data_IF_699637129557
#
_entry.id   IF_699637129557
#
_cell.length_a   1.000
_cell.length_b   1.000
_cell.length_c   1.000
_cell.angle_alpha   90.00
_cell.angle_beta   90.00
_cell.angle_gamma   90.00
#
_symmetry.space_group_name_H-M   'P 1'
#
loop_
_entity.id
_entity.type
_entity.pdbx_description
1 polymer ?
#
# COMPACT_ATOMS: atom_id res chain seq x y z
N UNK A 1 -35.66 -47.89 6.20
CA UNK A 1 -35.93 -46.22 5.45
C UNK A 1 -35.54 -45.54 6.82
N UNK A 2 -35.01 -44.40 6.63
CA UNK A 2 -34.13 -44.43 5.80
C UNK A 2 -32.61 -43.81 7.01
N UNK A 3 -31.29 -43.97 6.32
CA UNK A 3 -29.94 -43.48 6.83
C UNK A 3 -29.71 -42.22 5.94
N UNK A 4 -30.04 -40.81 6.54
CA UNK A 4 -29.19 -39.80 6.36
C UNK A 4 -27.66 -40.09 6.10
N UNK A 5 -27.28 -39.60 5.46
CA UNK A 5 -25.64 -39.26 4.84
C UNK A 5 -26.04 -38.52 4.91
N UNK A 6 -24.68 -38.02 6.27
CA UNK A 6 -24.07 -36.17 6.73
C UNK A 6 -22.95 -36.26 5.51
N UNK A 7 -23.37 -35.01 4.66
CA UNK A 7 -22.49 -34.53 3.70
C UNK A 7 -21.20 -33.91 4.35
N UNK A 8 -19.87 -34.23 4.44
CA UNK A 8 -18.84 -33.27 4.57
C UNK A 8 -18.93 -32.12 3.92
N UNK A 9 -20.03 -31.05 4.18
CA UNK A 9 -19.64 -29.45 3.45
C UNK A 9 -17.89 -28.60 4.37
N UNK A 10 -17.11 -29.42 3.89
CA UNK A 10 -16.05 -28.19 3.98
C UNK A 10 -15.81 -27.90 3.11
N UNK A 11 -14.99 -26.26 3.25
CA UNK A 11 -14.77 -25.66 1.82
C UNK A 11 -14.06 -26.37 0.91
N UNK A 12 -13.75 -26.03 -0.30
CA UNK A 12 -13.61 -26.84 -1.73
C UNK A 12 -12.34 -26.22 -1.28
N UNK A 13 -11.30 -26.78 -0.93
CA UNK A 13 -9.67 -26.65 -0.76
C UNK A 13 -9.01 -27.33 -2.10
N UNK A 14 -8.30 -26.54 -2.19
CA UNK A 14 -7.29 -26.43 -3.71
C UNK A 14 -6.13 -26.61 -3.32
N UNK A 15 -5.92 -27.58 -3.89
CA UNK A 15 -4.52 -28.72 -3.69
C UNK A 15 -2.93 -27.90 -3.82
N UNK A 16 -2.31 -28.38 -3.36
CA UNK A 16 -1.09 -27.75 -3.61
C UNK A 16 -0.87 -27.73 -5.15
N UNK A 17 -0.46 -26.53 -6.00
CA UNK A 17 0.19 -26.08 -7.04
C UNK A 17 -1.13 -25.63 -8.09
N UNK A 18 -2.39 -25.93 -7.02
CA UNK A 18 -3.28 -25.44 -7.92
C UNK A 18 -3.83 -24.00 -7.80
N UNK A 19 -4.55 -23.46 -8.79
CA UNK A 19 -4.95 -21.65 -8.80
C UNK A 19 -6.02 -21.93 -7.73
N UNK A 20 -5.50 -20.46 -7.02
CA UNK A 20 -6.54 -20.04 -5.65
C UNK A 20 -6.77 -18.73 -5.84
N UNK A 21 -6.32 -18.05 -6.72
CA UNK A 21 -7.11 -16.55 -6.79
C UNK A 21 -6.51 -16.38 -8.35
N UNK A 22 -6.50 -14.56 -8.35
CA UNK A 22 -6.23 -14.02 -9.60
C UNK A 22 -7.63 -13.00 -10.10
N UNK A 23 -7.16 -12.01 -11.31
CA UNK A 23 -8.36 -11.66 -11.78
C UNK A 23 -9.22 -12.35 -12.71
N UNK A 24 -10.80 -12.73 -12.32
CA UNK A 24 -11.42 -13.63 -13.38
C UNK A 24 -11.81 -14.85 -12.56
N UNK A 25 -10.90 -15.34 -11.53
CA UNK A 25 -11.27 -16.84 -10.76
C UNK A 25 -12.78 -16.42 -9.32
N UNK A 26 -13.05 -17.60 -9.93
CA UNK A 26 -14.49 -17.51 -9.73
C UNK A 26 -14.95 -18.69 -8.34
N UNK A 27 -13.43 -19.70 -8.55
CA UNK A 27 -13.85 -21.14 -7.68
C UNK A 27 -13.13 -20.58 -6.16
N UNK A 28 -12.77 -21.46 -5.52
CA UNK A 28 -12.51 -21.40 -3.85
C UNK A 28 -11.23 -20.76 -4.03
N UNK A 29 -11.14 -19.66 -2.79
CA UNK A 29 -9.57 -19.57 -2.79
C UNK A 29 -8.99 -19.86 -1.72
N UNK A 30 -9.12 -20.81 -1.20
CA UNK A 30 -8.99 -21.54 0.55
C UNK A 30 -8.03 -23.07 -0.34
N UNK A 31 -6.53 -22.48 0.00
CA UNK A 31 -5.89 -23.82 -0.01
C UNK A 31 -6.11 -25.04 0.86
N UNK A 32 -5.60 -26.44 0.47
CA UNK A 32 -5.61 -26.81 1.51
C UNK A 32 -4.85 -26.87 2.70
N UNK A 33 -5.26 -27.30 3.71
CA UNK A 33 -5.22 -27.00 5.20
C UNK A 33 -3.14 -27.10 5.13
N UNK A 34 -2.39 -26.13 5.47
CA UNK A 34 -1.24 -25.31 5.77
C UNK A 34 -0.57 -24.72 4.69
N UNK A 35 -0.87 -25.27 3.49
CA UNK A 35 -0.79 -24.56 1.84
C UNK A 35 -1.05 -22.90 2.08
N UNK A 36 -0.73 -21.85 1.23
CA UNK A 36 -1.26 -20.92 1.12
C UNK A 36 -1.48 -20.19 -0.21
N UNK A 37 -2.72 -19.15 -0.41
CA UNK A 37 -2.85 -18.90 -1.68
C UNK A 37 -1.40 -18.10 -2.07
N UNK A 38 -0.44 -18.28 -2.84
CA UNK A 38 0.70 -16.79 -3.40
C UNK A 38 0.16 -16.48 -4.65
N UNK A 39 0.16 -15.23 -4.60
CA UNK A 39 0.05 -14.37 -5.29
C UNK A 39 1.60 -14.13 -6.50
N UNK A 40 1.20 -14.69 -8.04
CA UNK A 40 1.99 -14.98 -9.01
C UNK A 40 2.25 -13.97 -9.98
N UNK A 41 0.67 -13.67 -10.25
CA UNK A 41 0.56 -12.70 -11.16
C UNK A 41 -0.47 -11.47 -10.74
N UNK A 42 -0.98 -10.94 -11.78
CA UNK A 42 -2.49 -9.83 -11.15
C UNK A 42 -3.65 -11.29 -11.80
N UNK A 43 -3.94 -12.24 -12.52
CA UNK A 43 -4.47 -13.15 -13.19
C UNK A 43 -4.17 -14.61 -12.14
N UNK A 44 -3.28 -14.55 -11.65
CA UNK A 44 -2.83 -15.89 -11.27
C UNK A 44 -2.31 -16.08 -9.70
N UNK A 45 -3.19 -16.81 -8.95
CA UNK A 45 -2.55 -17.02 -7.93
C UNK A 45 -2.84 -18.58 -7.68
N UNK A 46 -1.55 -19.24 -6.72
CA UNK A 46 -1.39 -20.84 -6.76
C UNK A 46 -1.30 -21.03 -5.18
N UNK A 47 -1.79 -22.22 -4.36
CA UNK A 47 -1.84 -22.59 -3.39
C UNK A 47 0.06 -23.30 -3.35
N UNK A 48 0.73 -22.76 -2.97
CA UNK A 48 2.18 -23.58 -2.75
C UNK A 48 2.00 -23.39 -0.99
N UNK A 49 3.67 -23.85 -0.47
CA UNK A 49 3.82 -23.52 0.82
C UNK A 49 4.82 -22.48 0.83
N UNK A 50 4.05 -21.89 1.98
CA UNK A 50 4.13 -20.34 2.48
C UNK A 50 5.76 -20.48 2.54
N UNK A 51 6.17 -19.02 2.31
CA UNK A 51 7.78 -18.42 2.02
C UNK A 51 8.66 -18.81 2.88
N UNK A 52 9.44 -19.53 2.91
CA UNK A 52 10.76 -20.40 3.94
C UNK A 52 10.04 -21.75 4.36
N UNK A 53 9.20 -22.16 3.81
CA UNK A 53 9.17 -23.88 4.24
C UNK A 53 9.04 -24.64 3.22
N UNK A 54 9.43 -26.05 3.54
CA UNK A 54 9.60 -27.22 2.56
C UNK A 54 7.96 -27.94 2.28
N UNK A 55 7.04 -27.60 2.96
CA UNK A 55 5.79 -28.08 3.04
C UNK A 55 4.46 -27.58 3.62
N UNK A 56 3.48 -28.02 3.03
CA UNK A 56 2.56 -27.51 3.53
C UNK A 56 1.95 -27.92 4.72
N UNK A 57 2.64 -27.30 5.99
CA UNK A 57 2.16 -28.01 7.27
C UNK A 57 1.35 -26.79 8.24
N UNK A 58 0.66 -27.63 8.65
CA UNK A 58 -0.17 -26.73 9.76
C UNK A 58 0.56 -25.91 10.54
N UNK A 59 1.11 -26.65 11.54
CA UNK A 59 1.76 -26.43 12.29
C UNK A 59 2.97 -25.31 12.06
N UNK A 60 3.65 -25.51 11.13
CA UNK A 60 4.37 -24.28 10.18
C UNK A 60 4.09 -23.23 9.46
N UNK A 61 2.73 -23.30 9.08
CA UNK A 61 2.01 -22.27 8.79
C UNK A 61 1.54 -21.81 9.61
N UNK A 62 0.89 -21.66 10.98
CA UNK A 62 0.76 -21.36 12.10
C UNK A 62 1.79 -20.22 12.74
N UNK A 63 3.14 -20.88 12.80
CA UNK A 63 4.82 -20.13 12.63
C UNK A 63 4.70 -19.36 12.38
N UNK A 64 4.48 -19.19 10.76
CA UNK A 64 5.04 -18.26 10.00
C UNK A 64 3.79 -16.69 9.72
N UNK A 65 2.41 -17.67 10.11
CA UNK A 65 1.55 -16.11 10.23
C UNK A 65 1.51 -15.45 11.43
N UNK A 66 2.09 -16.33 12.34
CA UNK A 66 2.39 -15.27 13.17
C UNK A 66 3.53 -13.90 12.97
N UNK A 67 4.98 -14.91 12.80
CA UNK A 67 5.99 -14.28 11.91
C UNK A 67 5.93 -12.93 11.02
N UNK A 68 4.67 -13.75 9.85
CA UNK A 68 4.24 -12.24 8.93
C UNK A 68 3.10 -11.09 9.23
N UNK A 69 2.58 -12.25 10.54
CA UNK A 69 1.31 -10.58 11.25
C UNK A 69 2.47 -9.80 11.88
N UNK A 70 3.44 -9.82 12.73
CA UNK A 70 4.58 -9.40 13.32
C UNK A 70 5.20 -8.68 12.34
N UNK A 71 5.67 -8.76 11.46
CA UNK A 71 6.48 -7.87 10.19
C UNK A 71 4.92 -6.95 9.66
N UNK A 72 3.76 -7.66 9.24
CA UNK A 72 3.16 -6.39 8.85
C UNK A 72 2.47 -5.30 9.72
N UNK A 73 3.04 -5.60 11.17
CA UNK A 73 2.45 -4.67 11.87
C UNK A 73 3.87 -3.74 11.70
N UNK A 74 4.69 -4.02 12.00
CA UNK A 74 6.30 -3.45 11.64
C UNK A 74 5.79 -2.69 10.65
N UNK A 75 5.77 -2.91 9.64
CA UNK A 75 5.66 -2.43 8.26
C UNK A 75 4.58 -1.22 8.50
N UNK A 76 3.09 -1.35 8.75
CA UNK A 76 2.17 -0.45 9.19
C UNK A 76 2.32 0.71 10.15
N UNK A 77 2.97 0.25 11.37
CA UNK A 77 3.55 1.65 12.29
C UNK A 77 4.46 2.19 11.11
N UNK A 78 5.50 1.71 10.35
CA UNK A 78 6.25 2.73 9.59
C UNK A 78 5.38 3.45 8.23
N UNK A 79 4.84 2.99 7.78
CA UNK A 79 4.27 3.53 6.57
C UNK A 79 3.12 4.88 7.56
N UNK A 80 2.69 4.67 8.68
CA UNK A 80 2.23 5.83 9.41
C UNK A 80 3.50 6.93 9.68
N UNK A 81 4.37 6.26 10.64
CA UNK A 81 5.38 7.43 10.49
C UNK A 81 6.29 7.75 9.00
N UNK A 82 5.87 7.13 8.01
CA UNK A 82 6.21 7.72 6.79
C UNK A 82 4.92 8.87 6.38
N UNK A 83 3.98 8.61 6.72
CA UNK A 83 2.39 9.96 6.59
C UNK A 83 3.03 10.76 6.83
N UNK A 84 2.81 10.31 8.47
CA UNK A 84 3.28 11.98 9.52
C UNK A 84 4.12 12.94 9.20
N UNK A 85 5.76 12.11 8.23
CA UNK A 85 6.79 12.62 7.76
C UNK A 85 6.35 13.38 6.75
N UNK A 86 5.66 12.92 6.08
CA UNK A 86 4.89 13.59 4.32
C UNK A 86 4.26 14.43 4.98
N UNK A 87 3.12 14.62 5.56
CA UNK A 87 2.09 16.04 6.54
C UNK A 87 3.19 16.69 6.44
N UNK A 88 3.89 17.10 7.56
CA UNK A 88 5.06 17.40 7.97
C UNK A 88 5.73 18.32 6.82
N UNK A 89 5.87 17.45 6.05
CA UNK A 89 6.90 18.64 4.56
C UNK A 89 5.91 19.25 4.17
N UNK A 90 4.88 18.80 3.72
CA UNK A 90 3.92 19.51 2.56
C UNK A 90 3.89 21.02 3.44
N UNK A 91 3.15 20.50 4.97
CA UNK A 91 2.73 22.46 5.51
C UNK A 91 4.22 22.81 5.59
N UNK A 92 5.27 22.48 5.60
CA UNK A 92 6.40 23.19 5.18
C UNK A 92 6.52 24.08 4.11
N UNK A 93 6.45 23.39 2.63
CA UNK A 93 6.13 23.39 1.71
C UNK A 93 5.22 24.90 1.48
N UNK A 94 3.47 24.42 1.78
CA UNK A 94 2.86 25.02 2.17
C UNK A 94 3.38 26.76 2.10
N UNK A 95 4.16 26.88 3.40
CA UNK A 95 4.84 27.96 3.94
C UNK A 95 5.81 28.38 3.01
N UNK A 96 6.51 27.43 2.76
CA UNK A 96 7.96 28.10 2.09
C UNK A 96 7.44 28.58 0.65
N UNK A 97 5.73 27.95 0.24
CA UNK A 97 5.69 28.81 -1.38
C UNK A 97 4.71 29.70 -0.73
N UNK A 98 4.38 30.51 0.42
CA UNK A 98 3.62 31.70 0.57
C UNK A 98 4.52 32.49 0.79
N UNK A 99 5.76 32.15 1.70
CA UNK A 99 7.17 33.13 1.30
C UNK A 99 7.39 33.57 0.56
N UNK A 100 7.51 32.71 -0.81
CA UNK A 100 7.95 32.99 -2.01
C UNK A 100 6.73 34.08 -2.63
N UNK A 101 5.68 33.63 -2.88
CA UNK A 101 4.82 34.35 -3.33
C UNK A 101 4.74 36.17 -2.98
N UNK A 102 4.82 36.30 -1.32
CA UNK A 102 4.88 37.51 -0.83
C UNK A 102 6.10 37.97 -0.93
N UNK A 103 7.39 37.57 -1.69
CA UNK A 103 8.85 38.35 -1.60
C UNK A 103 7.97 38.51 -3.31
N UNK A 104 7.82 37.76 -4.31
CA UNK A 104 7.74 38.26 -5.23
C UNK A 104 6.73 39.19 -5.89
N UNK A 105 5.79 39.38 -5.04
CA UNK A 105 4.49 40.35 -4.81
C UNK A 105 5.56 41.96 -4.57
N UNK A 106 6.61 41.79 -3.38
CA UNK A 106 6.78 42.42 -2.76
C UNK A 106 7.86 43.56 -3.74
N UNK A 107 8.69 42.44 -4.53
CA UNK A 107 9.74 42.59 -5.72
C UNK A 107 8.88 43.27 -6.71
N UNK A 108 7.98 42.57 -7.45
CA UNK A 108 6.63 43.79 -8.52
C UNK A 108 6.62 44.86 -7.80
N UNK A 109 6.31 44.96 -7.13
CA UNK A 109 5.65 46.72 -6.18
C UNK A 109 6.97 47.50 -6.21
N UNK A 110 8.09 46.89 -5.80
CA UNK A 110 9.43 47.99 -5.57
C UNK A 110 9.95 47.75 -7.11
N UNK A 111 9.90 47.19 -7.98
CA UNK A 111 10.16 47.03 -9.79
C UNK A 111 9.36 48.56 -9.87
N UNK A 112 8.37 48.52 -9.91
CA UNK A 112 7.11 49.39 -10.79
C UNK A 112 7.27 51.01 -9.88
N UNK A 113 7.76 51.28 -8.64
CA UNK A 113 7.80 52.31 -8.10
C UNK A 113 9.09 52.84 -8.42
N UNK A 114 9.75 51.83 -8.70
CA UNK A 114 11.43 52.37 -9.64
C UNK A 114 11.25 52.81 -10.66
N UNK A 115 10.59 51.93 -11.82
CA UNK A 115 10.18 52.52 -12.92
C UNK A 115 9.79 53.76 -12.92
N UNK A 116 8.55 53.82 -12.11
CA UNK A 116 8.08 55.17 -11.89
C UNK A 116 9.10 56.71 -11.34
N UNK A 117 9.59 56.06 -10.41
CA UNK A 117 10.94 57.30 -10.36
C UNK A 117 11.97 57.82 -11.52
N UNK A 118 12.03 56.58 -12.12
CA UNK A 118 12.88 56.71 -13.39
C UNK A 118 12.39 58.15 -14.27
N UNK A 119 11.14 57.82 -14.80
CA UNK A 119 10.17 58.54 -15.54
C UNK A 119 10.38 59.46 -15.14
N UNK A 120 9.68 60.13 -14.16
CA UNK A 120 9.81 61.47 -13.21
C UNK A 120 10.98 62.04 -13.05
N UNK A 121 12.59 61.52 -13.51
CA UNK A 121 13.73 62.35 -13.94
C UNK A 121 13.87 62.23 -15.05
N UNK A 122 13.19 61.38 -15.88
CA UNK A 122 13.72 62.07 -17.62
C UNK A 122 12.66 62.79 -18.00
N UNK A 123 11.59 63.27 -17.26
CA UNK A 123 10.81 64.58 -17.07
C UNK A 123 11.00 65.67 -16.85
N UNK A 124 12.22 65.69 -16.00
CA UNK A 124 12.36 66.99 -14.93
C UNK A 124 13.87 67.65 -15.79
#
# INVERSE_FOLDING_TARGET
AKKAAAKPEGPILNAKFTQCGGQGFHNSSCCEKGCACIKSSPYYSQCETPTGLDACSLGAAKTEVKKATARIEEKKQAAKDAEDVVKAAEEKLDKAKKVHEDAKDKYEEASAVAEKKNKVKEDA
#
